data_IF_638085251216
#
_entry.id   IF_638085251216
#
_cell.length_a   1.000
_cell.length_b   1.000
_cell.length_c   1.000
_cell.angle_alpha   90.00
_cell.angle_beta   90.00
_cell.angle_gamma   90.00
#
_symmetry.space_group_name_H-M   'P 1'
#
loop_
_entity.id
_entity.type
_entity.pdbx_description
1 polymer ?
#
# COMPACT_ATOMS: atom_id res chain seq x y z
N UNK A 1 47.25 30.21 -15.79
CA UNK A 1 47.46 29.01 -14.39
C UNK A 1 45.86 28.82 -14.54
N UNK A 2 46.19 27.29 -14.57
CA UNK A 2 45.02 26.14 -15.05
C UNK A 2 44.10 25.78 -13.96
N UNK A 3 42.75 25.77 -14.51
CA UNK A 3 41.51 25.44 -13.40
C UNK A 3 41.73 24.01 -13.22
N UNK A 4 41.08 24.10 -11.83
CA UNK A 4 40.53 22.14 -11.77
C UNK A 4 39.47 21.73 -11.56
N UNK A 5 39.75 20.94 -12.83
CA UNK A 5 38.40 20.15 -13.34
C UNK A 5 38.95 19.09 -12.56
N UNK A 6 37.91 18.35 -11.83
CA UNK A 6 37.88 17.00 -11.05
C UNK A 6 37.74 15.78 -12.63
N UNK A 7 38.04 15.26 -12.87
CA UNK A 7 38.34 13.95 -13.45
C UNK A 7 37.03 12.94 -13.48
N UNK A 8 36.80 12.87 -14.51
CA UNK A 8 35.72 11.76 -14.54
C UNK A 8 36.24 10.17 -14.80
N UNK A 9 35.42 9.07 -14.26
CA UNK A 9 35.62 7.70 -15.07
C UNK A 9 37.18 6.77 -14.33
N UNK A 10 36.83 5.68 -14.48
CA UNK A 10 35.47 4.85 -13.90
C UNK A 10 36.50 2.86 -14.08
N UNK A 11 35.84 2.26 -13.53
CA UNK A 11 35.94 0.98 -13.51
C UNK A 11 36.25 -0.03 -12.06
N UNK A 12 35.83 -1.27 -12.42
CA UNK A 12 35.75 -2.67 -11.80
C UNK A 12 34.46 -3.14 -10.30
N UNK A 13 34.69 -4.09 -10.06
CA UNK A 13 33.89 -5.00 -11.11
C UNK A 13 33.25 -6.09 -10.19
N UNK A 14 32.22 -7.20 -10.87
CA UNK A 14 32.16 -8.64 -10.60
C UNK A 14 31.84 -8.83 -9.16
N UNK A 15 30.33 -9.05 -9.20
CA UNK A 15 29.85 -10.80 -8.30
C UNK A 15 28.47 -11.29 -8.63
N UNK A 16 29.14 -12.16 -10.19
CA UNK A 16 28.07 -13.45 -10.59
C UNK A 16 27.63 -13.75 -9.47
N UNK A 17 26.44 -14.35 -9.35
CA UNK A 17 26.16 -15.17 -8.40
C UNK A 17 25.15 -16.55 -9.47
N UNK A 18 25.95 -17.57 -9.21
CA UNK A 18 26.06 -18.67 -9.75
C UNK A 18 24.03 -19.51 -9.52
N UNK A 19 23.93 -20.12 -10.48
CA UNK A 19 22.74 -20.80 -10.45
C UNK A 19 22.89 -22.55 -10.10
N UNK A 20 22.71 -22.90 -8.85
CA UNK A 20 22.31 -24.15 -9.26
C UNK A 20 21.07 -24.92 -8.82
N UNK A 21 20.58 -25.79 -9.52
CA UNK A 21 19.02 -25.85 -9.18
C UNK A 21 19.18 -27.52 -8.60
N UNK A 22 18.18 -28.12 -7.53
CA UNK A 22 18.72 -29.24 -6.72
C UNK A 22 17.55 -30.37 -8.22
N UNK A 23 17.90 -31.40 -8.51
CA UNK A 23 17.35 -32.55 -9.24
C UNK A 23 16.67 -32.79 -8.58
N UNK A 24 15.18 -33.17 -8.26
CA UNK A 24 14.96 -34.43 -7.27
C UNK A 24 14.00 -35.03 -8.48
N UNK A 25 14.33 -36.15 -8.15
CA UNK A 25 13.29 -38.14 -8.86
C UNK A 25 13.01 -38.64 -7.75
N UNK A 26 12.18 -39.28 -7.42
CA UNK A 26 11.33 -39.78 -6.81
C UNK A 26 9.35 -39.89 -7.20
N UNK A 27 9.16 -40.61 -8.30
CA UNK A 27 8.40 -41.94 -8.46
C UNK A 27 7.11 -41.96 -7.07
N UNK A 28 5.92 -42.43 -8.31
CA UNK A 28 4.67 -42.27 -7.60
C UNK A 28 4.58 -43.50 -6.49
N UNK A 29 3.68 -43.61 -5.65
CA UNK A 29 2.95 -44.94 -5.22
C UNK A 29 2.40 -44.22 -3.53
N UNK A 30 1.15 -43.93 -3.12
CA UNK A 30 -0.41 -45.20 -3.47
C UNK A 30 -1.52 -44.22 -2.56
N UNK A 31 -2.55 -44.96 -3.12
CA UNK A 31 -3.66 -44.88 -2.94
C UNK A 31 -4.33 -45.15 -1.21
N UNK A 32 -5.17 -43.94 -0.84
CA UNK A 32 -6.38 -44.88 -0.07
C UNK A 32 -7.33 -43.25 0.19
N UNK A 33 -8.95 -43.88 -0.37
CA UNK A 33 -10.23 -43.43 0.34
C UNK A 33 -10.40 -42.53 2.15
N UNK A 34 -10.90 -41.72 2.26
CA UNK A 34 -11.49 -41.45 3.55
C UNK A 34 -12.32 -40.45 3.11
N UNK A 35 -13.64 -40.65 2.99
CA UNK A 35 -14.84 -39.32 3.33
C UNK A 35 -14.78 -38.60 4.60
N UNK A 36 -15.34 -37.04 4.38
CA UNK A 36 -16.13 -37.16 5.53
C UNK A 36 -17.84 -36.34 4.63
N UNK A 37 -18.88 -36.68 5.28
CA UNK A 37 -19.35 -35.87 5.36
C UNK A 37 -19.62 -34.69 6.00
N UNK A 38 -20.34 -33.37 4.86
CA UNK A 38 -20.59 -31.95 5.61
C UNK A 38 -22.10 -31.39 5.63
N UNK A 39 -22.10 -30.71 6.74
CA UNK A 39 -23.91 -30.23 7.25
C UNK A 39 -23.78 -29.24 5.95
N UNK A 40 -24.98 -28.95 6.62
CA UNK A 40 -26.01 -28.11 5.75
C UNK A 40 -25.41 -26.54 5.31
N UNK A 41 -25.49 -26.36 4.10
CA UNK A 41 -26.32 -24.84 3.36
C UNK A 41 -25.62 -23.13 4.15
N UNK A 42 -24.42 -23.58 3.37
CA UNK A 42 -23.81 -22.02 3.39
C UNK A 42 -24.28 -21.14 2.60
N UNK A 43 -25.01 -19.83 2.72
CA UNK A 43 -25.90 -19.16 1.80
C UNK A 43 -24.93 -18.53 0.76
N UNK A 44 -24.69 -18.55 -0.33
CA UNK A 44 -23.82 -18.13 -1.29
C UNK A 44 -24.61 -16.97 -1.80
N UNK A 45 -23.43 -16.12 -1.06
CA UNK A 45 -23.70 -14.46 -1.84
C UNK A 45 -23.61 -14.31 -2.83
N UNK A 46 -24.26 -14.09 -3.59
CA UNK A 46 -24.07 -13.68 -5.61
C UNK A 46 -22.97 -13.18 -5.82
N UNK A 47 -22.04 -13.83 -6.63
CA UNK A 47 -20.90 -12.79 -7.32
C UNK A 47 -21.28 -11.97 -8.33
N UNK A 48 -21.39 -10.56 -8.02
CA UNK A 48 -21.55 -9.73 -8.52
C UNK A 48 -21.44 -9.82 -10.27
N UNK A 49 -21.45 -10.30 -11.44
CA UNK A 49 -21.28 -10.29 -12.84
C UNK A 49 -20.10 -9.33 -13.02
N UNK A 50 -18.62 -10.10 -13.16
CA UNK A 50 -17.03 -9.55 -13.07
C UNK A 50 -17.35 -9.14 -14.27
N UNK A 51 -17.28 -6.92 -14.66
CA UNK A 51 -16.68 -6.78 -15.81
C UNK A 51 -15.15 -7.04 -15.44
N UNK A 52 -14.33 -7.82 -16.60
CA UNK A 52 -13.07 -7.88 -16.32
C UNK A 52 -12.30 -7.00 -16.30
N UNK A 53 -12.90 -5.47 -16.34
CA UNK A 53 -11.97 -4.26 -16.13
C UNK A 53 -12.71 -3.65 -15.03
N UNK A 54 -12.58 -3.95 -13.73
CA UNK A 54 -13.02 -3.63 -12.47
C UNK A 54 -12.53 -2.14 -12.09
N UNK A 55 -12.72 -1.39 -11.45
CA UNK A 55 -11.96 0.22 -11.13
C UNK A 55 -11.16 0.39 -10.25
N UNK A 56 -9.40 0.35 -10.20
CA UNK A 56 -8.92 0.78 -9.32
C UNK A 56 -8.49 2.45 -8.76
N UNK A 57 -8.08 3.15 -7.57
CA UNK A 57 -7.61 4.23 -7.75
C UNK A 57 -6.37 3.93 -7.21
N UNK A 58 -5.34 4.86 -7.45
CA UNK A 58 -3.62 4.52 -7.77
C UNK A 58 -3.26 5.91 -6.95
N UNK A 59 -2.21 5.32 -5.90
CA UNK A 59 -1.73 6.35 -4.86
C UNK A 59 -0.17 6.42 -5.28
N UNK A 60 0.95 7.25 -5.54
CA UNK A 60 2.38 7.34 -5.88
C UNK A 60 2.77 8.11 -5.18
N UNK A 61 4.20 7.44 -4.29
CA UNK A 61 4.56 8.59 -3.60
C UNK A 61 6.14 8.80 -4.28
N UNK A 62 6.31 9.90 -4.38
CA UNK A 62 7.56 10.37 -5.12
C UNK A 62 9.04 9.79 -4.28
N UNK A 63 10.18 10.08 -4.89
CA UNK A 63 11.32 9.43 -3.87
C UNK A 63 11.48 10.48 -2.88
N UNK A 64 11.16 11.81 -2.96
CA UNK A 64 11.33 12.63 -1.27
C UNK A 64 9.96 12.86 -0.66
N UNK A 65 8.83 12.03 -1.29
CA UNK A 65 7.47 11.98 -0.77
C UNK A 65 7.90 11.33 0.42
N UNK A 66 6.86 11.75 1.83
CA UNK A 66 6.76 11.22 2.90
C UNK A 66 5.92 10.10 2.84
N UNK A 67 4.51 10.74 1.88
CA UNK A 67 3.06 9.63 2.26
C UNK A 67 2.86 9.71 0.38
N UNK A 68 2.00 8.48 0.54
CA UNK A 68 1.08 8.60 -0.91
C UNK A 68 -0.05 8.99 -1.16
N UNK A 69 0.13 9.78 -2.62
CA UNK A 69 -0.55 10.77 -3.00
C UNK A 69 -2.00 10.05 -3.70
N UNK A 70 -3.24 10.71 -3.85
CA UNK A 70 -4.13 10.22 -5.05
C UNK A 70 -3.56 10.65 -6.56
N UNK A 71 -3.23 9.86 -7.36
CA UNK A 71 -2.54 10.27 -8.72
C UNK A 71 -4.15 9.86 -9.46
N UNK A 72 -4.88 9.39 -9.28
CA UNK A 72 -5.76 9.07 -10.32
C UNK A 72 -6.75 7.72 -10.28
N UNK A 73 -7.26 7.29 -11.15
CA UNK A 73 -8.11 5.58 -11.51
C UNK A 73 -7.69 5.28 -12.94
N UNK A 74 -7.55 4.09 -13.10
CA UNK A 74 -7.52 3.14 -13.78
C UNK A 74 -8.36 1.95 -14.11
N UNK A 75 -9.09 1.07 -14.94
CA UNK A 75 -9.09 0.22 -15.27
C UNK A 75 -8.11 -1.03 -15.38
N UNK A 76 -8.69 -2.06 -14.90
CA UNK A 76 -7.56 -3.38 -14.71
C UNK A 76 -7.80 -5.02 -14.57
N UNK A 77 -7.74 -5.80 -14.88
CA UNK A 77 -8.41 -7.44 -14.96
C UNK A 77 -8.14 -7.39 -13.30
N UNK A 78 -7.10 -7.18 -13.02
CA UNK A 78 -6.14 -7.89 -11.77
C UNK A 78 -5.34 -6.53 -10.93
N UNK A 79 -5.00 -6.76 -9.78
CA UNK A 79 -4.09 -5.40 -8.95
C UNK A 79 -2.43 -5.55 -9.73
N UNK A 80 -2.06 -6.98 -10.58
CA UNK A 80 -0.29 -6.63 -11.59
C UNK A 80 -0.62 -6.16 -13.00
N UNK A 81 -1.79 -6.02 -13.41
CA UNK A 81 -1.97 -5.09 -14.59
C UNK A 81 -2.14 -4.02 -14.28
N UNK A 82 -2.89 -3.69 -13.11
CA UNK A 82 -3.16 -2.38 -12.34
C UNK A 82 -1.98 -1.57 -12.34
N UNK A 83 -0.89 -2.35 -11.70
CA UNK A 83 0.08 -1.80 -11.11
C UNK A 83 1.25 -1.07 -12.64
N UNK A 84 1.23 -2.42 -13.40
CA UNK A 84 1.68 -1.99 -14.60
C UNK A 84 1.14 -0.56 -15.72
N UNK A 85 -0.14 -0.66 -15.56
CA UNK A 85 -0.86 0.47 -15.66
C UNK A 85 -0.76 1.54 -15.27
N UNK A 86 -0.38 1.60 -13.89
CA UNK A 86 -0.29 3.04 -13.19
C UNK A 86 1.04 3.71 -13.27
N UNK A 87 2.02 2.62 -13.71
CA UNK A 87 3.23 3.01 -13.25
C UNK A 87 3.37 3.57 -14.87
N UNK A 88 2.81 2.97 -15.84
CA UNK A 88 3.25 3.79 -17.07
C UNK A 88 2.55 5.37 -17.30
N UNK A 89 1.30 5.49 -16.40
CA UNK A 89 0.41 6.39 -16.30
C UNK A 89 0.79 7.42 -15.72
N UNK A 90 1.41 7.47 -14.25
CA UNK A 90 1.38 8.27 -13.46
C UNK A 90 2.97 8.26 -13.34
N UNK A 91 3.79 7.84 -13.27
CA UNK A 91 5.33 7.60 -12.83
C UNK A 91 6.27 7.56 -14.49
N UNK A 92 5.87 8.85 -15.34
CA UNK A 92 7.22 8.98 -16.19
C UNK A 92 8.35 9.50 -15.53
N UNK A 93 9.08 9.58 -16.23
CA UNK A 93 10.79 9.83 -15.61
C UNK A 93 11.17 9.29 -14.21
N UNK A 94 10.62 8.08 -13.75
CA UNK A 94 10.82 7.56 -12.12
C UNK A 94 10.68 8.86 -11.24
N UNK A 95 9.74 9.29 -11.29
CA UNK A 95 9.44 10.24 -10.59
C UNK A 95 8.37 9.71 -9.53
N UNK A 96 7.90 9.09 -9.63
CA UNK A 96 7.27 8.29 -8.22
C UNK A 96 8.22 6.50 -7.82
N UNK A 97 8.33 6.64 -6.72
CA UNK A 97 9.61 5.65 -6.40
C UNK A 97 8.21 4.12 -5.74
N UNK A 98 6.81 4.47 -5.23
CA UNK A 98 6.26 3.64 -4.72
C UNK A 98 4.99 3.88 -5.39
N UNK A 99 4.80 2.81 -5.72
CA UNK A 99 2.94 3.14 -6.07
C UNK A 99 1.84 2.13 -4.98
N UNK A 100 0.87 2.29 -4.84
CA UNK A 100 -0.36 1.49 -4.55
C UNK A 100 -1.77 1.70 -5.08
N UNK A 101 -1.98 0.28 -5.75
CA UNK A 101 -3.22 0.39 -6.40
C UNK A 101 -4.62 -0.09 -5.36
N UNK A 102 -5.67 -0.01 -5.18
CA UNK A 102 -6.64 -0.31 -4.62
C UNK A 102 -8.22 -0.60 -5.55
N UNK A 103 -8.69 -1.65 -5.18
CA UNK A 103 -9.47 -2.01 -6.23
C UNK A 103 -10.95 -0.46 -5.21
N UNK A 104 -11.45 0.41 -6.18
CA UNK A 104 -12.55 1.53 -6.21
C UNK A 104 -13.81 0.89 -4.74
N UNK A 105 -13.76 -0.43 -5.04
CA UNK A 105 -15.11 -1.05 -3.91
C UNK A 105 -14.50 -0.78 -2.40
N UNK A 106 -13.05 -1.31 -2.76
CA UNK A 106 -12.63 -1.91 -1.23
C UNK A 106 -12.54 0.14 -0.31
N UNK A 107 -12.76 0.97 -0.90
CA UNK A 107 -12.56 2.75 -0.36
C UNK A 107 -14.06 2.98 0.46
N UNK A 108 -14.11 3.43 1.47
CA UNK A 108 -14.86 3.97 1.96
C UNK A 108 -14.99 5.44 2.17
N UNK A 109 -15.73 6.03 1.71
CA UNK A 109 -15.45 7.45 2.10
C UNK A 109 -17.04 7.98 2.71
N UNK A 110 -16.17 9.15 3.99
CA UNK A 110 -17.05 9.44 4.55
C UNK A 110 -18.27 10.17 3.77
N UNK A 111 -19.61 10.24 4.58
CA UNK A 111 -20.85 11.48 3.93
C UNK A 111 -20.49 13.01 4.29
N UNK A 112 -19.98 13.83 3.40
CA UNK A 112 -19.90 15.49 3.87
C UNK A 112 -20.56 15.98 4.53
N UNK A 113 -21.60 15.61 4.45
CA UNK A 113 -22.83 16.16 5.48
C UNK A 113 -22.74 15.50 7.18
N UNK A 114 -21.74 14.61 7.10
CA UNK A 114 -21.75 14.17 8.22
C UNK A 114 -20.47 14.48 9.17
N UNK A 115 -19.43 16.04 8.24
CA UNK A 115 -18.64 16.38 8.18
C UNK A 115 -18.29 16.85 10.58
N UNK A 116 -19.68 17.20 11.06
CA UNK A 116 -19.88 17.70 12.27
C UNK A 116 -19.14 16.79 13.37
N UNK A 117 -19.59 15.21 12.84
CA UNK A 117 -19.24 13.93 13.84
C UNK A 117 -17.74 13.40 13.81
N UNK A 118 -17.78 13.74 12.52
CA UNK A 118 -15.71 13.12 12.29
C UNK A 118 -14.67 14.25 12.37
N UNK A 119 -15.11 15.41 12.02
CA UNK A 119 -14.01 16.51 12.31
C UNK A 119 -14.20 17.29 13.07
N UNK A 120 -15.35 17.97 13.62
CA UNK A 120 -14.95 19.14 14.43
C UNK A 120 -14.45 18.36 15.86
N UNK A 121 -13.57 18.68 16.31
CA UNK A 121 -13.63 19.07 18.01
C UNK A 121 -14.29 18.48 18.57
N UNK A 122 -14.60 18.20 20.22
CA UNK A 122 -15.48 18.18 20.83
C UNK A 122 -15.56 19.47 21.04
N UNK A 123 -16.58 20.43 20.27
CA UNK A 123 -17.00 22.04 21.35
C UNK A 123 -16.96 21.96 22.46
N UNK A 124 -15.80 22.69 23.17
CA UNK A 124 -16.34 23.01 24.67
C UNK A 124 -15.47 21.94 25.65
N UNK A 125 -14.68 21.29 24.53
CA UNK A 125 -13.08 20.67 25.67
C UNK A 125 -12.24 21.22 25.81
N UNK A 126 -11.96 22.55 26.20
CA UNK A 126 -10.97 23.50 26.26
C UNK A 126 -10.57 23.44 27.49
N UNK A 127 -11.24 22.71 28.64
CA UNK A 127 -10.40 22.23 29.97
C UNK A 127 -9.57 21.26 29.84
N UNK A 128 -9.12 20.66 28.74
CA UNK A 128 -8.31 19.52 27.98
C UNK A 128 -6.50 20.23 27.38
N UNK A 129 -7.09 21.58 27.46
CA UNK A 129 -5.82 22.03 26.91
C UNK A 129 -4.75 22.03 28.08
N UNK A 130 -3.47 22.16 27.92
CA UNK A 130 -2.29 22.56 28.67
C UNK A 130 -2.28 23.92 29.01
N UNK A 131 -3.03 24.43 28.27
CA UNK A 131 -2.85 26.00 29.22
C UNK A 131 -3.81 26.30 30.52
N UNK A 132 -4.99 25.66 30.25
CA UNK A 132 -5.84 25.64 31.48
C UNK A 132 -5.51 24.47 32.32
N UNK A 133 -4.37 24.10 33.13
CA UNK A 133 -3.78 23.39 34.00
C UNK A 133 -3.11 24.82 34.84
N UNK A 134 -3.48 25.18 35.92
CA UNK A 134 -2.62 25.78 36.66
C UNK A 134 -1.79 25.05 37.04
N UNK A 135 -0.25 25.31 36.98
CA UNK A 135 0.78 24.98 37.70
C UNK A 135 0.94 24.37 39.07
N UNK A 136 0.82 23.62 39.15
CA UNK A 136 0.50 22.83 40.58
C UNK A 136 1.49 23.84 41.80
N UNK A 137 1.15 24.21 42.91
CA UNK A 137 2.21 24.81 43.98
C UNK A 137 3.06 24.18 43.86
N UNK A 138 4.53 24.33 43.91
CA UNK A 138 5.68 23.63 43.63
C UNK A 138 5.52 22.59 44.72
N UNK A 139 5.56 21.22 45.15
CA UNK A 139 5.68 20.66 45.92
C UNK A 139 7.06 20.94 46.43
N UNK A 140 7.34 20.98 47.65
CA UNK A 140 8.53 21.56 48.62
C UNK A 140 9.83 20.78 48.13
N UNK A 141 10.07 20.14 47.82
CA UNK A 141 10.92 19.28 47.76
C UNK A 141 11.13 18.27 46.69
N UNK A 142 10.78 18.82 45.63
CA UNK A 142 11.58 18.24 44.27
C UNK A 142 12.21 18.90 43.49
#
# INVERSE_FOLDING_TARGET
MAPHGNPEAPASAASEINREAPKVAATNKESTTSTPASGPAVTSHTATEESPWSLWEVFVRSSRGLSHVHAGSLHAPDAAMALRNARDLYTRRNEGVSIWVVPAEAISSSDPDSKGSFFESPQGKDYRHATYYTKSEGVKHL
#
